data_IF_835701266184
#
_entry.id   IF_835701266184
#
_cell.length_a   1.000
_cell.length_b   1.000
_cell.length_c   1.000
_cell.angle_alpha   90.00
_cell.angle_beta   90.00
_cell.angle_gamma   90.00
#
_symmetry.space_group_name_H-M   'P 1'
#
loop_
_entity.id
_entity.type
_entity.pdbx_description
1 polymer ?
#
# COMPACT_ATOMS: atom_id res chain seq x y z
N UNK A 1 19.14 -12.73 4.33
CA UNK A 1 17.65 -12.98 4.45
C UNK A 1 16.58 -12.41 3.27
N UNK A 2 15.59 -13.07 3.01
CA UNK A 2 14.70 -12.11 2.19
C UNK A 2 13.34 -11.95 2.97
N UNK A 3 12.90 -10.76 2.95
CA UNK A 3 11.43 -10.49 3.36
C UNK A 3 10.72 -10.18 2.50
N UNK A 4 9.90 -9.98 2.99
CA UNK A 4 8.73 -8.83 2.16
C UNK A 4 7.60 -7.65 3.54
N UNK A 5 7.51 -6.61 2.82
CA UNK A 5 6.71 -5.99 3.98
C UNK A 5 4.90 -5.68 3.24
N UNK A 6 4.40 -5.63 3.87
CA UNK A 6 3.17 -5.53 3.41
C UNK A 6 2.27 -4.58 4.20
N UNK A 7 1.43 -3.55 4.21
CA UNK A 7 0.78 -3.06 4.56
C UNK A 7 -0.55 -2.73 4.01
N UNK A 8 -0.91 -2.48 4.85
CA UNK A 8 -2.65 -1.90 4.53
C UNK A 8 -3.49 -1.21 4.98
N UNK A 9 -3.56 -0.06 4.59
CA UNK A 9 -4.43 1.29 4.94
C UNK A 9 -5.63 1.07 4.51
N UNK A 10 -6.71 1.02 5.32
CA UNK A 10 -7.79 1.72 5.33
C UNK A 10 -8.05 3.46 5.09
N UNK A 11 -8.47 3.81 4.00
CA UNK A 11 -9.30 5.16 4.37
C UNK A 11 -10.92 5.48 4.27
N UNK A 12 -11.30 6.55 4.50
CA UNK A 12 -12.60 6.91 4.75
C UNK A 12 -12.55 8.52 4.13
N UNK A 13 -12.41 8.67 2.86
CA UNK A 13 -13.03 9.78 2.27
C UNK A 13 -13.97 10.45 1.72
N UNK A 14 -14.40 11.81 1.94
CA UNK A 14 -15.73 12.11 1.46
C UNK A 14 -15.65 12.75 0.18
N UNK A 15 -14.73 12.81 -0.41
CA UNK A 15 -14.84 12.93 -2.10
C UNK A 15 -14.72 12.17 -2.75
N UNK A 16 -14.64 12.44 -4.30
CA UNK A 16 -14.56 11.57 -5.24
C UNK A 16 -13.64 11.13 -5.55
N UNK A 17 -13.38 11.06 -7.29
CA UNK A 17 -11.93 10.42 -7.65
C UNK A 17 -11.12 11.19 -7.85
N UNK A 18 -11.20 12.77 -7.53
CA UNK A 18 -10.07 13.45 -7.23
C UNK A 18 -9.13 13.56 -6.02
N UNK A 19 -10.25 13.14 -5.28
CA UNK A 19 -9.58 13.25 -3.64
C UNK A 19 -9.05 11.71 -3.54
N UNK A 20 -9.30 10.81 -3.97
CA UNK A 20 -8.91 9.33 -4.54
C UNK A 20 -7.49 9.22 -4.80
N UNK A 21 -7.42 10.22 -5.87
CA UNK A 21 -6.43 10.52 -7.25
C UNK A 21 -5.30 10.88 -6.13
N UNK A 22 -5.27 12.25 -5.45
CA UNK A 22 -4.28 13.29 -4.73
C UNK A 22 -3.95 12.15 -3.77
N UNK A 23 -4.49 11.38 -2.93
CA UNK A 23 -3.98 10.26 -1.88
C UNK A 23 -3.09 9.05 -2.66
N UNK A 24 -3.51 8.61 -3.25
CA UNK A 24 -2.78 7.95 -3.95
C UNK A 24 -1.51 8.34 -4.53
N UNK A 25 -1.19 9.52 -5.52
CA UNK A 25 -0.34 10.61 -5.66
C UNK A 25 0.75 10.42 -4.33
N UNK A 26 0.35 10.69 -3.05
CA UNK A 26 0.94 11.45 -1.49
C UNK A 26 1.29 9.64 -1.49
N UNK A 27 1.00 8.67 -1.33
CA UNK A 27 1.26 7.64 -1.01
C UNK A 27 2.26 6.83 -1.62
N UNK A 28 2.17 7.31 -2.84
CA UNK A 28 3.43 6.62 -4.46
C UNK A 28 4.24 7.14 -3.91
N UNK A 29 4.76 8.93 -3.64
CA UNK A 29 5.44 9.25 -3.25
C UNK A 29 6.30 8.95 -1.56
N UNK A 30 5.75 8.64 -1.31
CA UNK A 30 6.06 8.56 0.21
C UNK A 30 6.91 7.22 0.16
N UNK A 31 6.12 6.12 -1.06
CA UNK A 31 6.75 4.94 -0.91
C UNK A 31 7.86 5.00 -1.68
N UNK A 32 7.69 5.88 -2.47
CA UNK A 32 9.00 6.25 -3.16
C UNK A 32 9.85 6.56 -2.92
N UNK A 33 10.17 7.07 -1.95
CA UNK A 33 10.96 8.33 -1.00
C UNK A 33 11.68 6.75 -0.33
N UNK A 34 10.95 6.08 0.19
CA UNK A 34 11.33 5.19 1.09
C UNK A 34 12.36 4.09 0.71
N UNK A 35 12.06 3.62 -0.69
CA UNK A 35 12.27 2.79 -1.60
C UNK A 35 13.31 3.40 -2.24
N UNK A 36 13.83 4.59 -2.44
CA UNK A 36 14.63 5.54 -3.25
C UNK A 36 16.18 5.26 -2.31
N UNK A 37 15.84 5.53 -0.75
CA UNK A 37 16.41 6.02 0.03
C UNK A 37 17.03 4.43 0.76
N UNK A 38 16.82 3.42 0.50
CA UNK A 38 16.93 2.41 0.96
C UNK A 38 17.25 1.59 0.01
N UNK A 39 19.01 0.79 0.03
CA UNK A 39 19.42 0.07 -1.14
C UNK A 39 18.97 -1.35 -0.42
N UNK A 40 18.30 -1.74 0.05
CA UNK A 40 18.02 -3.51 0.26
C UNK A 40 16.88 -3.23 -0.65
N UNK A 41 16.16 -2.57 -0.98
CA UNK A 41 14.82 -2.66 -1.53
C UNK A 41 15.12 -3.06 -3.30
N UNK A 42 14.19 -4.38 -3.48
CA UNK A 42 14.51 -5.37 -4.49
C UNK A 42 13.64 -4.70 -5.69
N UNK A 43 12.51 -4.77 -5.06
CA UNK A 43 11.37 -4.28 -5.77
C UNK A 43 9.93 -3.61 -5.12
N UNK A 44 9.07 -2.76 -5.79
CA UNK A 44 8.21 -2.58 -5.07
C UNK A 44 7.05 -2.15 -6.07
N UNK A 45 6.15 -2.29 -5.16
CA UNK A 45 4.74 -1.94 -6.14
C UNK A 45 3.55 -1.60 -4.93
N UNK A 46 2.68 -0.51 -5.44
CA UNK A 46 1.59 -0.28 -4.89
C UNK A 46 -0.23 0.05 -5.46
N UNK A 47 -0.78 -0.29 -4.57
CA UNK A 47 -2.36 0.00 -5.11
C UNK A 47 -3.03 0.48 -4.28
N UNK A 48 -4.01 1.11 -5.25
CA UNK A 48 -5.00 1.82 -4.56
C UNK A 48 -6.27 1.52 -5.28
N UNK A 49 -7.40 0.79 -4.02
CA UNK A 49 -8.43 0.47 -4.93
C UNK A 49 -9.99 1.10 -4.09
N UNK A 50 -11.22 0.62 -4.28
CA UNK A 50 -12.39 0.81 -3.54
C UNK A 50 -12.48 -0.56 -2.65
N UNK A 51 -12.66 -0.42 -1.52
CA UNK A 51 -12.86 -1.09 -0.56
C UNK A 51 -14.36 -1.52 -0.55
N UNK A 52 -14.60 -2.64 -0.54
CA UNK A 52 -15.89 -3.60 -0.22
C UNK A 52 -16.16 -3.97 1.07
N UNK A 53 -17.13 -3.22 2.09
CA UNK A 53 -16.98 -3.36 3.58
C UNK A 53 -16.41 -2.29 4.59
N UNK A 54 -16.06 -2.85 5.51
CA UNK A 54 -15.68 -2.29 7.01
C UNK A 54 -14.69 -2.79 7.44
N UNK A 55 -14.88 -3.95 7.25
CA UNK A 55 -13.72 -5.07 8.29
C UNK A 55 -12.27 -4.75 7.59
N UNK A 56 -11.45 -4.46 8.00
CA UNK A 56 -10.20 -4.33 7.87
C UNK A 56 -9.80 -5.72 7.59
N UNK A 57 -8.92 -6.18 6.73
CA UNK A 57 -8.30 -7.59 6.64
C UNK A 57 -7.23 -7.62 7.79
N UNK A 58 -7.09 -9.30 8.19
CA UNK A 58 -5.42 -9.48 8.80
C UNK A 58 -4.66 -9.86 8.27
N UNK A 59 -3.61 -9.29 7.85
CA UNK A 59 -2.39 -9.32 7.43
C UNK A 59 -1.93 -10.63 7.73
N UNK A 60 -1.64 -10.95 9.14
CA UNK A 60 -1.33 -12.21 9.62
C UNK A 60 -1.82 -13.47 9.22
N UNK A 61 -2.96 -13.07 9.04
CA UNK A 61 -3.67 -14.46 8.47
C UNK A 61 -3.64 -14.40 6.63
N UNK A 62 -3.13 -13.61 6.31
CA UNK A 62 -3.30 -13.69 4.73
C UNK A 62 -2.07 -14.46 4.12
N UNK A 63 -2.39 -14.96 3.27
CA UNK A 63 -1.36 -15.99 2.93
C UNK A 63 -0.63 -15.35 1.56
N UNK A 64 0.34 -15.04 1.37
CA UNK A 64 1.26 -14.66 0.43
C UNK A 64 2.37 -15.34 0.02
N UNK A 65 2.37 -15.50 -1.21
CA UNK A 65 3.31 -16.82 -1.98
C UNK A 65 4.60 -15.40 -2.09
N UNK A 66 5.40 -16.57 -1.61
CA UNK A 66 7.14 -15.56 -1.90
C UNK A 66 7.57 -16.51 -3.15
N UNK A 67 8.09 -16.02 -3.86
CA UNK A 67 8.54 -17.01 -5.11
C UNK A 67 10.59 -16.50 -5.07
#
# INVERSE_FOLDING_TARGET
MKIRAISIIDLSIEGGFREAADIEDSLNAAIKKFCDSNKDVVTYQTEVRDRRGDKAPDISKMKFRSN
#
